data_IF_100924013372
#
_entry.id   IF_100924013372
#
_cell.length_a   1.000
_cell.length_b   1.000
_cell.length_c   1.000
_cell.angle_alpha   90.00
_cell.angle_beta   90.00
_cell.angle_gamma   90.00
#
_symmetry.space_group_name_H-M   'P 1'
#
loop_
_entity.id
_entity.type
_entity.pdbx_description
1 polymer ?
#
# COMPACT_ATOMS: atom_id res chain seq x y z
N UNK A 1 22.20 4.82 17.59
CA UNK A 1 21.94 3.72 16.77
C UNK A 1 23.68 3.81 16.63
N UNK A 2 24.88 3.27 16.61
CA UNK A 2 25.66 3.44 15.91
C UNK A 2 25.99 3.54 14.40
N UNK A 3 26.94 4.28 14.00
CA UNK A 3 27.08 4.83 12.45
C UNK A 3 27.36 3.65 11.54
N UNK A 4 27.81 2.79 12.56
CA UNK A 4 28.49 1.30 11.35
C UNK A 4 27.07 0.76 11.34
N UNK A 5 26.21 0.74 12.23
CA UNK A 5 25.03 0.28 12.03
C UNK A 5 23.56 0.58 11.24
N UNK A 6 24.07 2.15 11.00
CA UNK A 6 23.21 2.54 10.28
C UNK A 6 23.61 2.33 8.70
N UNK A 7 24.96 2.40 8.57
CA UNK A 7 25.66 1.85 7.16
C UNK A 7 25.15 0.79 7.13
N UNK A 8 25.36 -0.52 7.73
CA UNK A 8 25.00 -1.76 7.43
C UNK A 8 23.53 -1.51 6.80
N UNK A 9 22.51 -1.16 7.38
CA UNK A 9 21.46 -1.31 6.79
C UNK A 9 21.01 -0.32 6.09
N UNK A 10 21.52 0.53 5.87
CA UNK A 10 21.20 1.36 4.50
C UNK A 10 21.78 0.17 2.98
N UNK A 11 22.77 0.09 3.55
CA UNK A 11 23.38 -0.98 2.50
C UNK A 11 22.67 -2.11 1.82
N UNK A 12 21.25 -2.90 2.57
CA UNK A 12 20.87 -3.96 2.60
C UNK A 12 19.19 -3.28 1.93
N UNK A 13 19.49 -3.62 0.99
CA UNK A 13 18.38 -3.40 -0.49
C UNK A 13 17.57 -4.78 -0.37
N UNK A 14 17.53 -5.99 0.38
CA UNK A 14 16.83 -6.81 0.61
C UNK A 14 15.73 -6.21 2.07
N UNK A 15 16.27 -5.39 2.94
CA UNK A 15 15.13 -4.85 3.50
C UNK A 15 14.82 -3.66 4.14
N UNK A 16 13.28 -3.86 3.70
CA UNK A 16 12.51 -2.70 3.87
C UNK A 16 12.58 -1.69 5.15
N UNK A 17 11.98 -0.65 4.59
CA UNK A 17 11.79 -0.07 5.93
C UNK A 17 9.91 0.24 6.17
N UNK A 18 9.54 -0.63 4.94
CA UNK A 18 8.07 -0.31 5.17
C UNK A 18 7.59 -2.11 5.31
N UNK A 19 6.53 -2.39 5.52
CA UNK A 19 5.44 -3.54 5.54
C UNK A 19 4.21 -3.14 4.84
N UNK A 20 4.52 -4.41 4.00
CA UNK A 20 3.55 -4.65 2.43
C UNK A 20 2.15 -5.50 2.78
N UNK A 21 0.87 -5.13 2.72
CA UNK A 21 -0.09 -5.84 2.47
C UNK A 21 -0.96 -5.72 0.83
N UNK A 22 -0.43 -6.86 0.49
CA UNK A 22 -0.86 -6.88 -0.78
C UNK A 22 -2.67 -7.47 -1.00
N UNK A 23 -3.43 -7.10 -1.43
CA UNK A 23 -4.83 -7.71 -1.93
C UNK A 23 -4.39 -8.81 -2.83
N UNK A 24 -5.30 -9.87 -2.86
CA UNK A 24 -5.22 -10.64 -3.40
C UNK A 24 -6.13 -11.25 -5.11
N UNK A 25 -6.12 -12.02 -5.62
CA UNK A 25 -7.86 -12.57 -6.75
C UNK A 25 -7.65 -11.61 -7.99
N UNK A 26 -8.52 -11.78 -8.31
CA UNK A 26 -9.28 -11.06 -9.49
C UNK A 26 -9.92 -9.35 -9.30
N UNK A 27 -10.35 -9.66 -8.06
CA UNK A 27 -11.10 -8.37 -7.27
C UNK A 27 -9.92 -7.53 -6.54
N UNK A 28 -8.60 -7.86 -6.77
CA UNK A 28 -7.63 -6.75 -5.52
C UNK A 28 -7.72 -5.43 -5.90
N UNK A 29 -7.88 -4.78 -6.79
CA UNK A 29 -8.29 -3.17 -7.55
C UNK A 29 -9.38 -2.61 -6.04
N UNK A 30 -10.86 -3.59 -7.00
CA UNK A 30 -11.73 -3.51 -5.77
C UNK A 30 -11.51 -3.53 -4.14
N UNK A 31 -11.07 -4.76 -4.14
CA UNK A 31 -10.53 -4.49 -2.50
C UNK A 31 -9.74 -3.36 -1.90
N UNK A 32 -8.40 -3.06 -3.01
CA UNK A 32 -8.24 -1.65 -2.47
C UNK A 32 -8.42 -0.66 -2.68
N UNK A 33 -9.87 -0.06 -3.16
CA UNK A 33 -10.67 1.11 -2.97
C UNK A 33 -11.46 0.72 -2.14
N UNK A 34 -12.08 -0.49 -1.41
CA UNK A 34 -12.96 -0.60 -0.15
C UNK A 34 -11.62 -0.32 0.90
N UNK A 35 -10.52 -0.33 1.22
CA UNK A 35 -9.62 0.00 2.19
C UNK A 35 -9.46 1.34 2.22
N UNK A 36 -9.06 1.85 1.13
CA UNK A 36 -9.40 3.26 1.15
C UNK A 36 -10.31 3.87 1.75
N UNK A 37 -11.57 4.21 1.09
CA UNK A 37 -12.65 4.36 1.36
C UNK A 37 -13.34 3.99 2.72
N UNK A 38 -12.69 3.30 3.33
CA UNK A 38 -13.27 2.78 4.91
C UNK A 38 -12.33 3.03 5.77
N UNK A 39 -10.75 3.81 5.22
CA UNK A 39 -9.79 3.85 5.86
C UNK A 39 -9.39 3.10 7.03
N UNK A 40 -9.33 1.66 6.26
CA UNK A 40 -9.27 0.60 7.47
C UNK A 40 -8.91 -1.13 6.21
N UNK A 41 -8.24 -1.54 6.73
CA UNK A 41 -7.59 -2.93 6.54
C UNK A 41 -8.58 -4.31 7.51
N UNK A 42 -9.25 -4.39 7.35
CA UNK A 42 -9.74 -5.78 8.13
C UNK A 42 -9.70 -7.54 7.42
N UNK A 43 -9.32 -7.97 8.58
CA UNK A 43 -9.33 -9.42 8.46
C UNK A 43 -10.70 -10.34 7.84
N UNK A 44 -10.39 -10.43 6.56
CA UNK A 44 -11.60 -10.93 5.82
C UNK A 44 -11.84 -12.71 6.12
N UNK A 45 -10.39 -13.16 5.98
CA UNK A 45 -10.06 -14.75 6.23
C UNK A 45 -10.54 -14.87 7.75
N UNK A 46 -11.27 -13.73 8.51
CA UNK A 46 -11.06 -14.53 10.37
C UNK A 46 -10.02 -15.02 10.74
N UNK A 47 -8.51 -15.11 10.44
CA UNK A 47 -7.97 -15.31 11.02
C UNK A 47 -7.32 -15.05 12.47
N UNK A 48 -8.04 -14.41 13.23
CA UNK A 48 -7.85 -12.91 14.21
C UNK A 48 -6.36 -12.37 13.56
N UNK A 49 -6.10 -11.72 13.00
CA UNK A 49 -4.82 -11.14 12.71
C UNK A 49 -4.21 -11.09 11.12
N UNK A 50 -3.99 -9.68 11.30
CA UNK A 50 -3.10 -9.61 9.87
C UNK A 50 -2.05 -9.62 8.83
N UNK A 51 -1.63 -9.75 7.82
CA UNK A 51 -0.80 -10.13 7.47
C UNK A 51 0.25 -9.40 6.88
N UNK A 52 1.54 -8.70 6.55
CA UNK A 52 2.16 -8.01 6.30
C UNK A 52 3.69 -8.99 5.38
N UNK A 53 4.12 -8.37 4.89
CA UNK A 53 5.48 -8.89 4.51
C UNK A 53 6.41 -7.60 4.30
N UNK A 54 7.45 -7.88 4.88
CA UNK A 54 8.81 -7.15 5.14
C UNK A 54 9.80 -7.13 3.51
N UNK A 55 9.50 -8.06 2.95
CA UNK A 55 9.58 -7.88 1.33
C UNK A 55 10.07 -7.20 0.16
N UNK A 56 11.34 -6.27 0.38
CA UNK A 56 11.39 -4.78 -0.64
C UNK A 56 10.07 -5.07 -1.77
N UNK A 57 9.49 -4.10 -1.98
CA UNK A 57 8.23 -4.03 -3.33
C UNK A 57 9.15 -3.77 -4.46
N UNK A 58 10.56 -3.53 -4.61
CA UNK A 58 11.66 -3.19 -5.74
C UNK A 58 12.24 -4.39 -5.82
N UNK A 59 12.05 -5.77 -4.75
CA UNK A 59 12.41 -7.23 -4.97
C UNK A 59 10.94 -8.13 -5.86
N UNK A 60 9.88 -7.54 -5.54
CA UNK A 60 8.95 -8.10 -6.13
C UNK A 60 8.38 -8.17 -7.24
N UNK A 61 8.90 -7.20 -8.05
CA UNK A 61 8.61 -6.61 -9.25
C UNK A 61 8.13 -8.05 -10.26
N UNK A 62 9.38 -8.70 -10.54
CA UNK A 62 9.29 -10.48 -11.01
C UNK A 62 8.61 -10.76 -10.65
N UNK A 63 7.95 -11.26 -9.12
CA UNK A 63 6.86 -12.13 -8.64
C UNK A 63 5.63 -11.77 -8.89
N UNK A 64 5.32 -10.39 -9.18
CA UNK A 64 4.18 -9.87 -9.59
C UNK A 64 3.96 -10.43 -11.31
N UNK A 65 5.18 -9.78 -12.07
CA UNK A 65 4.91 -10.69 -13.30
C UNK A 65 4.53 -12.11 -13.56
N UNK A 66 5.49 -12.86 -12.81
CA UNK A 66 4.54 -13.74 -13.01
C UNK A 66 3.34 -14.49 -12.54
N UNK A 67 3.07 -14.26 -11.31
CA UNK A 67 1.12 -14.15 -11.17
C UNK A 67 0.44 -13.14 -11.82
N UNK A 68 1.03 -12.56 -12.70
CA UNK A 68 -0.28 -12.25 -13.37
C UNK A 68 -0.48 -12.87 -14.63
N UNK A 69 0.23 -14.06 -15.55
CA UNK A 69 0.10 -14.96 -16.29
C UNK A 69 -1.12 -16.15 -15.73
N UNK A 70 -1.26 -16.25 -13.97
CA UNK A 70 -2.75 -17.18 -13.61
C UNK A 70 -4.14 -16.16 -13.23
N UNK A 71 -4.96 -17.01 -13.71
CA UNK A 71 -6.10 -16.45 -13.91
C UNK A 71 -6.62 -15.62 -12.18
N UNK A 72 -6.34 -16.70 -11.06
CA UNK A 72 -6.31 -16.78 -9.62
C UNK A 72 -4.93 -16.36 -8.88
N UNK A 73 -4.38 -15.17 -9.48
CA UNK A 73 -3.22 -15.05 -8.65
C UNK A 73 -3.24 -14.44 -6.77
N UNK A 74 -1.95 -15.13 -6.02
CA UNK A 74 -1.92 -15.14 -5.11
C UNK A 74 -1.43 -13.94 -4.26
N UNK A 75 -0.77 -12.93 -5.40
CA UNK A 75 -0.93 -11.71 -4.80
C UNK A 75 -0.69 -10.93 -6.07
N UNK A 76 -1.89 -9.62 -5.88
CA UNK A 76 -1.69 -8.83 -6.82
C UNK A 76 -1.35 -7.66 -6.84
N UNK A 77 -0.38 -6.79 -7.42
CA UNK A 77 -0.23 -5.41 -7.52
C UNK A 77 -0.91 -4.32 -6.98
N UNK A 78 -1.43 -4.55 -6.04
CA UNK A 78 -2.73 -3.65 -5.39
C UNK A 78 -2.00 -4.11 -3.97
N UNK A 79 -2.20 -2.89 -3.05
CA UNK A 79 -1.88 -3.01 -1.92
C UNK A 79 -1.97 -1.64 -0.77
N UNK A 80 -1.20 -1.84 0.52
CA UNK A 80 -0.80 -0.94 1.12
C UNK A 80 0.33 -1.25 1.60
N UNK A 81 1.46 -0.10 2.49
CA UNK A 81 2.35 -0.75 2.82
C UNK A 81 2.29 0.75 4.02
N UNK A 82 2.90 0.29 5.27
CA UNK A 82 2.67 0.81 6.47
C UNK A 82 4.36 0.67 6.90
N UNK A 83 4.58 1.82 7.58
CA UNK A 83 6.15 2.56 7.94
C UNK A 83 6.28 1.33 9.23
N UNK A 84 7.39 0.63 8.85
CA UNK A 84 7.67 -1.04 9.82
C UNK A 84 7.93 -0.65 11.96
N UNK A 85 8.10 0.64 12.02
CA UNK A 85 8.33 1.07 13.12
C UNK A 85 7.04 1.63 13.98
N UNK A 86 6.17 2.09 12.88
CA UNK A 86 5.20 2.30 13.44
C UNK A 86 3.99 1.18 14.09
N UNK A 87 4.36 0.41 12.45
CA UNK A 87 3.74 -1.08 13.33
C UNK A 87 4.21 -2.11 14.10
N UNK A 88 5.35 -1.95 14.28
CA UNK A 88 5.91 -2.42 15.07
C UNK A 88 5.61 -1.72 17.07
N UNK A 89 5.65 -0.44 16.83
CA UNK A 89 4.53 0.53 17.88
C UNK A 89 3.42 -0.28 18.12
N UNK A 90 2.60 -0.54 17.44
CA UNK A 90 0.83 -1.19 17.36
C UNK A 90 1.24 -2.62 17.62
N UNK A 91 2.29 -3.55 17.93
CA UNK A 91 2.76 -5.00 18.53
C UNK A 91 2.75 -5.48 17.00
N UNK A 92 2.68 -5.04 16.23
CA UNK A 92 3.37 -6.07 14.77
C UNK A 92 4.95 -6.76 15.12
N UNK A 93 4.57 -8.08 15.09
CA UNK A 93 5.65 -8.99 15.35
C UNK A 93 6.20 -9.97 14.09
N UNK A 94 6.87 -10.01 13.65
CA UNK A 94 7.79 -11.34 12.79
C UNK A 94 7.01 -12.16 13.35
N UNK A 95 6.24 -13.08 11.96
CA UNK A 95 6.54 -14.60 11.99
C UNK A 95 7.47 -15.59 12.13
N UNK A 96 7.28 -16.87 13.36
CA UNK A 96 8.29 -17.49 13.62
C UNK A 96 7.86 -18.71 12.90
N UNK A 97 8.56 -19.68 11.90
CA UNK A 97 9.07 -20.31 10.95
C UNK A 97 9.34 -21.33 11.57
N UNK A 98 8.50 -22.58 11.81
CA UNK A 98 8.94 -24.16 12.28
C UNK A 98 8.06 -25.14 11.27
N UNK A 99 8.43 -26.28 12.34
CA UNK A 99 7.51 -27.44 11.59
C UNK A 99 6.25 -27.30 12.95
N UNK A 100 5.14 -28.15 12.32
CA UNK A 100 3.46 -28.30 13.83
C UNK A 100 4.25 -28.81 15.51
N UNK A 101 5.30 -29.45 15.20
CA UNK A 101 5.58 -29.71 16.56
C UNK A 101 6.41 -27.96 17.33
N UNK A 102 6.81 -27.25 16.67
CA UNK A 102 7.56 -26.27 17.22
C UNK A 102 6.71 -25.29 17.85
N UNK A 103 5.51 -25.29 16.69
CA UNK A 103 4.26 -24.37 17.37
C UNK A 103 3.65 -25.03 18.65
N UNK A 104 3.96 -26.16 19.42
CA UNK A 104 3.87 -27.03 20.60
C UNK A 104 4.28 -26.52 21.35
N UNK A 105 5.46 -25.99 21.47
CA UNK A 105 6.61 -25.44 22.36
C UNK A 105 6.27 -23.90 22.37
N UNK A 106 5.84 -23.52 21.64
CA UNK A 106 5.21 -21.71 21.43
C UNK A 106 4.01 -21.33 22.88
N UNK A 107 4.41 -20.73 23.63
CA UNK A 107 3.10 -19.84 24.67
C UNK A 107 1.87 -19.97 23.78
N UNK A 108 0.57 -20.36 23.66
CA UNK A 108 -0.67 -20.38 23.03
C UNK A 108 -0.55 -18.37 22.71
N UNK A 109 -0.64 -17.71 23.50
CA UNK A 109 -0.62 -16.54 23.01
C UNK A 109 0.46 -16.09 22.27
N UNK A 110 0.80 -16.54 21.73
CA UNK A 110 2.27 -16.27 20.58
C UNK A 110 1.83 -16.79 19.51
N UNK A 111 1.53 -18.13 19.42
CA UNK A 111 0.92 -18.87 18.28
C UNK A 111 0.24 -18.41 16.99
N UNK A 112 -0.36 -16.99 17.01
CA UNK A 112 -0.38 -16.30 15.98
C UNK A 112 0.53 -15.86 15.09
N UNK A 113 1.57 -16.07 15.77
CA UNK A 113 3.15 -15.67 14.89
C UNK A 113 3.39 -16.97 14.29
N UNK A 114 2.96 -18.04 14.45
CA UNK A 114 3.24 -19.29 14.12
C UNK A 114 2.98 -19.55 12.23
N UNK A 115 4.17 -19.60 11.37
CA UNK A 115 3.84 -20.47 10.52
C UNK A 115 4.55 -21.64 10.20
N UNK A 116 4.00 -22.43 9.47
CA UNK A 116 4.63 -23.83 8.88
C UNK A 116 5.58 -23.68 7.87
N UNK A 117 6.85 -23.93 7.96
CA UNK A 117 7.86 -23.89 7.19
C UNK A 117 8.39 -25.58 6.93
N UNK A 118 8.63 -25.86 5.31
CA UNK A 118 8.90 -26.75 4.84
C UNK A 118 9.70 -26.30 3.87
N UNK A 119 11.25 -26.47 3.60
CA UNK A 119 11.72 -25.54 2.55
C UNK A 119 11.74 -26.59 1.52
N UNK A 120 11.32 -27.45 1.29
CA UNK A 120 11.17 -28.75 0.59
C UNK A 120 9.66 -28.36 -0.41
N UNK A 121 8.61 -28.07 -0.09
CA UNK A 121 7.28 -27.95 0.07
C UNK A 121 6.28 -26.61 0.30
N UNK A 122 6.90 -26.00 1.39
CA UNK A 122 6.13 -24.55 1.63
C UNK A 122 7.19 -23.97 2.14
N UNK A 123 7.44 -22.96 1.27
CA UNK A 123 8.75 -21.95 1.99
C UNK A 123 7.91 -20.82 1.50
N UNK A 124 7.61 -20.32 2.47
CA UNK A 124 7.05 -18.71 2.72
C UNK A 124 8.45 -17.60 3.50
N UNK A 125 9.06 -18.49 3.92
CA UNK A 125 10.48 -17.00 4.62
C UNK A 125 10.68 -16.32 4.03
N UNK A 126 10.84 -16.44 2.62
CA UNK A 126 10.91 -15.21 0.93
C UNK A 126 10.22 -13.94 1.80
N UNK A 127 9.07 -14.21 2.37
CA UNK A 127 7.87 -13.30 2.38
C UNK A 127 8.57 -12.62 3.49
N UNK A 128 9.39 -12.60 4.44
CA UNK A 128 9.58 -12.60 6.25
C UNK A 128 8.42 -11.37 6.22
N UNK A 129 7.56 -12.62 6.79
CA UNK A 129 6.08 -12.06 6.68
C UNK A 129 6.02 -11.95 8.49
N UNK A 130 5.35 -10.85 8.48
CA UNK A 130 4.99 -9.47 9.87
C UNK A 130 3.38 -10.16 10.05
N UNK A 131 3.21 -10.10 11.60
CA UNK A 131 1.60 -9.79 11.96
C UNK A 131 0.99 -8.92 12.76
N UNK A 132 0.05 -8.45 13.10
CA UNK A 132 -0.80 -7.78 13.98
C UNK A 132 -1.95 -8.53 14.66
N UNK A 133 -1.80 -8.38 15.62
CA UNK A 133 -2.56 -9.83 16.45
C UNK A 133 -4.26 -8.67 16.86
N UNK A 134 -4.63 -8.08 15.47
CA UNK A 134 -5.95 -7.58 15.37
C UNK A 134 -6.88 -7.83 13.76
N UNK A 135 -8.37 -7.78 14.47
CA UNK A 135 -8.86 -7.91 12.76
C UNK A 135 -9.14 -6.37 12.15
N UNK A 136 -9.35 -5.35 12.67
CA UNK A 136 -9.26 -4.23 11.71
C UNK A 136 -7.86 -2.99 12.04
N UNK A 137 -7.51 -2.64 11.05
CA UNK A 137 -6.26 -1.55 11.28
C UNK A 137 -6.99 -0.42 11.19
N UNK A 138 -6.74 0.61 11.38
CA UNK A 138 -7.17 2.07 10.58
C UNK A 138 -5.94 2.56 10.07
N UNK A 139 -6.08 3.14 8.69
CA UNK A 139 -4.94 4.17 8.23
C UNK A 139 -5.17 5.26 8.40
N UNK A 140 -3.98 5.48 8.56
CA UNK A 140 -3.65 7.31 8.63
C UNK A 140 -2.56 7.63 7.45
N UNK A 141 -2.61 8.51 6.71
CA UNK A 141 -2.25 9.34 6.00
C UNK A 141 -0.59 9.35 5.78
N UNK A 142 0.06 9.37 7.06
CA UNK A 142 1.26 10.04 7.96
C UNK A 142 2.06 8.86 7.74
N UNK A 143 1.72 6.95 8.07
CA UNK A 143 2.12 5.73 7.81
C UNK A 143 1.94 5.17 7.30
N UNK A 144 1.03 5.60 6.63
CA UNK A 144 0.50 4.42 5.67
C UNK A 144 0.91 5.08 3.79
N UNK A 145 1.44 4.19 2.43
CA UNK A 145 0.88 4.80 1.50
C UNK A 145 0.28 3.67 0.29
N UNK A 146 -0.47 3.92 -1.00
CA UNK A 146 -0.73 3.13 -1.53
C UNK A 146 0.01 2.50 -2.70
N UNK A 147 -0.37 1.18 -3.02
CA UNK A 147 0.09 0.81 -4.02
C UNK A 147 -0.50 0.18 -5.21
N UNK A 148 -0.52 0.73 -6.59
CA UNK A 148 -1.05 0.29 -7.98
C UNK A 148 -0.68 0.03 -8.51
N UNK A 149 -1.27 -0.66 -9.68
CA UNK A 149 -0.69 -0.76 -10.99
C UNK A 149 0.16 -0.02 -11.42
N UNK A 150 -1.18 0.78 -12.14
CA UNK A 150 -0.44 2.29 -12.95
C UNK A 150 -0.41 3.57 -12.21
N UNK A 151 0.00 4.59 -12.82
CA UNK A 151 0.36 5.73 -11.84
C UNK A 151 -1.33 6.64 -12.15
N UNK A 152 -2.25 6.35 -13.45
CA UNK A 152 -2.91 6.30 -13.61
C UNK A 152 -4.22 6.30 -12.01
N UNK A 153 -4.49 5.14 -12.06
CA UNK A 153 -5.08 4.02 -10.62
C UNK A 153 -4.26 4.69 -9.48
N UNK A 154 -2.96 5.44 -9.74
CA UNK A 154 -2.52 6.02 -8.10
C UNK A 154 -3.21 7.80 -8.00
N UNK A 155 -3.36 8.25 -9.20
CA UNK A 155 -3.77 9.19 -9.19
C UNK A 155 -4.87 9.76 -8.81
N UNK A 156 -6.22 8.27 -9.57
CA UNK A 156 -7.55 8.17 -9.37
C UNK A 156 -7.50 7.94 -7.31
N UNK A 157 -6.81 6.90 -7.03
CA UNK A 157 -6.99 6.73 -5.23
C UNK A 157 -6.22 8.16 -4.76
N UNK A 158 -5.15 8.49 -4.74
CA UNK A 158 -4.48 9.87 -4.27
C UNK A 158 -5.64 11.16 -4.36
N UNK A 159 -6.41 11.19 -5.44
CA UNK A 159 -6.82 12.66 -5.04
C UNK A 159 -8.34 12.31 -5.53
N UNK A 160 -8.97 12.03 -4.12
CA UNK A 160 -10.68 10.79 -4.42
C UNK A 160 -10.97 12.25 -4.82
N UNK A 161 -12.43 12.17 -6.15
CA UNK A 161 -13.19 13.13 -5.75
C UNK A 161 -14.47 13.13 -4.96
N UNK A 162 -14.61 12.51 -3.10
CA UNK A 162 -15.36 12.76 -2.65
C UNK A 162 -14.56 13.80 -2.04
N UNK A 163 -13.49 13.96 -2.07
CA UNK A 163 -12.72 15.62 -1.03
C UNK A 163 -12.82 16.22 -1.91
N UNK A 164 -13.32 16.96 -1.91
CA UNK A 164 -13.79 18.34 -3.04
C UNK A 164 -13.44 19.53 -1.79
N UNK A 165 -12.13 20.26 -2.25
CA UNK A 165 -11.76 21.05 -1.14
C UNK A 165 -12.46 23.00 -1.50
N UNK A 166 -12.21 22.59 -3.05
CA UNK A 166 -13.05 24.22 -3.65
C UNK A 166 -13.89 23.53 -4.80
N UNK A 167 -14.61 24.62 -5.25
CA UNK A 167 -15.01 24.59 -6.60
C UNK A 167 -14.87 26.39 -7.09
N UNK A 168 -14.12 25.96 -7.90
CA UNK A 168 -13.64 27.29 -9.51
C UNK A 168 -14.84 26.83 -10.26
N UNK A 169 -15.13 28.45 -10.68
CA UNK A 169 -15.81 28.62 -11.71
C UNK A 169 -15.19 29.46 -13.15
N UNK A 170 -15.33 28.98 -14.35
CA UNK A 170 -14.77 29.95 -15.39
C UNK A 170 -15.94 29.82 -16.64
N UNK A 171 -15.86 30.89 -17.22
CA UNK A 171 -17.13 31.39 -18.07
C UNK A 171 -17.39 32.48 -18.79
N UNK A 172 -18.25 32.45 -19.93
CA UNK A 172 -18.21 33.23 -20.39
C UNK A 172 -19.37 34.16 -21.14
N UNK A 173 -19.80 35.16 -21.40
CA UNK A 173 -21.10 35.56 -21.94
C UNK A 173 -21.47 35.25 -23.22
N UNK A 174 -22.68 34.36 -23.43
CA UNK A 174 -22.79 34.35 -24.96
C UNK A 174 -24.32 34.45 -24.87
N UNK A 175 -24.49 34.56 -26.36
CA UNK A 175 -26.20 34.57 -26.20
C UNK A 175 -27.27 35.26 -25.43
N UNK A 176 -26.91 36.36 -24.60
CA UNK A 176 -27.12 36.91 -22.82
C UNK A 176 -27.41 35.75 -22.07
N UNK A 177 -26.86 34.68 -22.12
CA UNK A 177 -26.44 33.74 -21.04
C UNK A 177 -25.49 33.86 -20.48
N UNK A 178 -24.70 33.27 -19.67
CA UNK A 178 -23.63 32.79 -18.73
C UNK A 178 -23.15 31.20 -19.00
N UNK A 179 -22.53 30.98 -19.59
CA UNK A 179 -22.01 29.78 -19.61
C UNK A 179 -20.76 29.31 -19.24
N UNK A 180 -20.78 28.76 -18.24
CA UNK A 180 -19.72 28.33 -17.25
C UNK A 180 -19.18 26.72 -17.51
N UNK A 181 -18.03 26.55 -16.64
CA UNK A 181 -18.11 24.98 -16.01
C UNK A 181 -17.28 25.34 -15.26
N UNK A 182 -17.91 24.38 -13.91
CA UNK A 182 -16.93 23.92 -12.81
C UNK A 182 -16.04 23.17 -12.68
N UNK A 183 -14.90 23.25 -11.81
CA UNK A 183 -13.96 22.63 -11.79
C UNK A 183 -13.89 22.33 -10.34
N UNK A 184 -13.81 21.28 -9.83
CA UNK A 184 -13.50 20.98 -8.24
C UNK A 184 -12.03 20.34 -7.93
N UNK A 185 -11.52 21.67 -7.52
CA UNK A 185 -10.39 21.16 -6.73
C UNK A 185 -10.18 20.13 -5.78
N UNK A 186 -9.59 19.33 -6.00
CA UNK A 186 -9.40 17.82 -4.94
C UNK A 186 -7.66 18.35 -4.14
N UNK A 187 -8.25 17.77 -2.82
CA UNK A 187 -6.40 17.35 -2.11
C UNK A 187 -6.03 16.02 -2.11
N UNK A 188 -4.69 15.92 -1.84
CA UNK A 188 -4.19 14.76 -2.01
C UNK A 188 -4.88 13.91 -0.61
N UNK A 189 -5.21 12.78 -0.70
CA UNK A 189 -5.65 11.77 0.86
C UNK A 189 -4.26 11.02 0.85
N UNK A 190 -4.16 10.20 0.22
CA UNK A 190 -2.84 9.20 0.29
C UNK A 190 -1.38 9.59 -0.61
N UNK A 191 -0.46 9.46 0.07
CA UNK A 191 1.17 8.80 -0.93
C UNK A 191 0.78 7.66 -1.43
N UNK A 192 1.77 7.17 -2.45
CA UNK A 192 1.58 6.33 -3.09
C UNK A 192 2.53 5.98 -4.33
N UNK A 193 3.05 4.63 -4.94
CA UNK A 193 3.82 4.46 -5.82
C UNK A 193 3.03 3.47 -6.81
N UNK A 194 2.99 3.54 -7.70
CA UNK A 194 2.67 2.32 -8.89
C UNK A 194 3.77 1.31 -9.68
N UNK A 195 3.01 0.01 -9.73
CA UNK A 195 4.60 -0.65 -10.44
C UNK A 195 4.98 -0.15 -11.73
N UNK A 196 4.35 0.70 -12.64
CA UNK A 196 4.99 1.54 -13.50
C UNK A 196 5.83 2.63 -13.30
N UNK A 197 5.71 3.37 -12.07
CA UNK A 197 6.92 3.99 -11.33
C UNK A 197 8.15 3.11 -11.31
N UNK A 198 7.88 1.69 -10.23
CA UNK A 198 8.90 1.06 -10.25
C UNK A 198 9.74 0.53 -10.91
N UNK A 199 9.39 0.45 -12.26
CA UNK A 199 9.51 -0.59 -13.49
C UNK A 199 10.24 0.75 -14.29
N UNK A 200 9.90 2.11 -14.69
CA UNK A 200 10.67 3.26 -15.41
C UNK A 200 11.47 3.40 -14.92
N UNK A 201 11.70 3.64 -13.02
CA UNK A 201 12.80 3.49 -12.38
C UNK A 201 13.90 2.25 -11.98
N UNK A 202 14.54 1.83 -13.33
CA UNK A 202 15.67 0.73 -13.63
C UNK A 202 15.99 0.33 -12.31
N UNK A 203 15.40 -0.38 -11.43
CA UNK A 203 15.81 -0.60 -10.00
C UNK A 203 15.82 0.30 -8.61
N UNK A 204 14.85 1.04 -8.64
CA UNK A 204 14.79 1.43 -7.17
C UNK A 204 15.18 0.84 -6.03
N UNK A 205 16.37 1.75 -5.37
CA UNK A 205 16.49 1.53 -4.17
C UNK A 205 15.73 1.62 -2.66
N UNK A 206 15.56 1.20 -2.24
CA UNK A 206 14.91 1.52 -0.42
C UNK A 206 14.85 3.22 -0.29
N UNK A 207 15.95 3.76 -0.31
CA UNK A 207 16.36 5.31 -0.28
C UNK A 207 15.64 6.20 -1.33
N UNK A 208 15.73 5.63 -2.83
CA UNK A 208 14.62 6.16 -3.80
C UNK A 208 13.33 6.19 -3.89
N UNK A 209 12.21 5.05 -3.00
CA UNK A 209 11.40 4.82 -2.85
C UNK A 209 11.07 5.77 -1.82
N UNK A 210 11.92 6.15 -0.41
CA UNK A 210 11.73 7.49 0.34
C UNK A 210 11.37 8.30 -0.18
N UNK A 211 12.84 9.11 -1.47
CA UNK A 211 12.71 10.39 -2.07
C UNK A 211 11.06 10.53 -2.87
N UNK A 212 10.51 9.44 -3.49
CA UNK A 212 9.52 9.56 -4.52
C UNK A 212 8.49 9.97 -3.19
N UNK A 213 8.03 9.46 -1.79
CA UNK A 213 7.34 9.31 -1.13
C UNK A 213 7.20 10.94 -0.18
N UNK A 214 8.65 11.44 -0.36
CA UNK A 214 8.64 12.97 0.14
C UNK A 214 8.64 13.66 -0.87
N UNK A 215 8.85 13.19 -2.09
CA UNK A 215 7.81 14.25 -2.88
C UNK A 215 6.39 14.80 -2.80
N UNK A 216 5.58 13.77 -2.54
CA UNK A 216 4.36 13.70 -2.21
C UNK A 216 4.04 14.35 -1.55
N UNK A 217 3.37 15.47 -1.20
CA UNK A 217 2.70 16.50 0.01
C UNK A 217 1.25 16.49 -0.34
N UNK A 218 0.56 16.45 1.14
CA UNK A 218 -0.92 16.73 1.29
C UNK A 218 -1.21 17.82 0.86
N UNK A 219 -0.72 18.93 0.76
CA UNK A 219 -1.25 19.95 0.41
C UNK A 219 -1.35 20.69 -1.06
N UNK A 220 -0.63 19.32 -2.07
CA UNK A 220 -0.82 19.14 -3.50
C UNK A 220 -2.81 19.35 -3.79
N UNK A 221 -3.33 20.02 -5.05
CA UNK A 221 -4.07 19.65 -5.44
C UNK A 221 -4.14 19.10 -6.71
N UNK A 222 -5.49 18.94 -7.11
CA UNK A 222 -5.66 18.23 -8.77
C UNK A 222 -7.11 18.65 -8.99
N UNK A 223 -7.40 19.35 -9.75
CA UNK A 223 -8.63 19.61 -10.81
C UNK A 223 -9.38 18.40 -11.43
N UNK A 224 -10.84 18.60 -10.95
CA UNK A 224 -11.81 17.72 -11.73
C UNK A 224 -12.74 18.40 -12.25
N UNK A 225 -12.81 17.81 -13.62
CA UNK A 225 -14.37 18.80 -14.08
C UNK A 225 -15.67 18.21 -13.66
N UNK A 226 -16.41 19.29 -13.12
CA UNK A 226 -17.73 18.54 -12.14
C UNK A 226 -19.21 18.94 -13.53
N UNK A 227 -18.12 19.65 -14.69
CA UNK A 227 -19.90 19.84 -15.80
C UNK A 227 -19.64 21.07 -16.06
N UNK A 228 -20.53 21.58 -17.45
CA UNK A 228 -20.86 22.94 -17.50
C UNK A 228 -22.45 23.26 -17.36
N UNK A 229 -22.40 24.40 -16.91
CA UNK A 229 -23.71 25.41 -16.21
C UNK A 229 -23.98 26.32 -17.51
N UNK A 230 -25.76 26.46 -17.24
CA UNK A 230 -25.51 27.87 -17.72
C UNK A 230 -26.71 28.65 -16.81
N UNK A 231 -26.45 30.27 -16.55
CA UNK A 231 -27.24 31.13 -15.98
C UNK A 231 -28.40 31.95 -16.96
#
# INVERSE_FOLDING_TARGET
MNSTLLKIIKSREDISDYLFHFTKRNNARETLHKIIDNNSLKDIEEKGFLCFTESPITLLIGMFKIFEEYPDPMYSPYGIAVKKDYFFNLGGRTVVYGSSNDKKELLPTSQWRFEEHNPKIRDFSWLREWRLNIKELKLDKENFFVITKTKKELEEIAFDKSNIIDIEFDGDVSDGQFWGSATGIIGRSFKGISMEDLEELNKLSKEELEIILSKQNFDEISGTNLGSFVM
#
